data_IF_930850485919
#
_entry.id   IF_930850485919
#
_cell.length_a   1.000
_cell.length_b   1.000
_cell.length_c   1.000
_cell.angle_alpha   90.00
_cell.angle_beta   90.00
_cell.angle_gamma   90.00
#
_symmetry.space_group_name_H-M   'P 1'
#
loop_
_entity.id
_entity.type
_entity.pdbx_description
1 polymer ?
#
# COMPACT_ATOMS: atom_id res chain seq x y z
N UNK A 1 -19.27 -10.91 14.61
CA UNK A 1 -18.41 -9.11 15.02
C UNK A 1 -17.20 -9.34 14.65
N UNK A 2 -16.86 -9.24 13.41
CA UNK A 2 -14.89 -8.65 13.53
C UNK A 2 -14.82 -7.34 14.24
N UNK A 3 -13.78 -7.54 14.86
CA UNK A 3 -13.58 -6.48 15.94
C UNK A 3 -13.32 -5.00 14.37
N UNK A 4 -13.37 -4.08 15.12
CA UNK A 4 -12.95 -3.04 14.32
C UNK A 4 -11.81 -2.70 13.88
N UNK A 5 -11.31 -2.82 12.62
CA UNK A 5 -9.70 -2.97 12.32
C UNK A 5 -9.15 -1.36 12.91
N UNK A 6 -9.96 -0.54 13.03
CA UNK A 6 -9.38 1.20 13.86
C UNK A 6 -8.82 0.39 15.17
N UNK A 7 -9.75 0.09 15.59
CA UNK A 7 -9.66 -0.62 17.17
C UNK A 7 -8.35 -1.72 17.35
N UNK A 8 -7.67 -2.50 16.32
CA UNK A 8 -6.75 -3.23 16.66
C UNK A 8 -5.42 -2.13 15.86
N UNK A 9 -5.83 -1.34 15.15
CA UNK A 9 -4.59 -0.16 14.84
C UNK A 9 -4.78 0.61 16.40
N UNK A 10 -5.47 0.98 16.61
CA UNK A 10 -5.20 1.59 18.55
C UNK A 10 -4.37 0.79 19.58
N UNK A 11 -4.76 -0.76 19.39
CA UNK A 11 -3.79 -0.96 20.32
C UNK A 11 -2.85 -1.59 19.98
N UNK A 12 -2.00 -1.70 18.49
CA UNK A 12 -0.93 -1.50 17.98
C UNK A 12 0.16 -0.34 18.32
N UNK A 13 -0.48 0.55 18.04
CA UNK A 13 -0.01 1.89 18.88
C UNK A 13 0.26 1.57 19.89
N UNK A 14 -0.42 1.93 21.20
CA UNK A 14 -0.55 1.44 22.72
C UNK A 14 0.78 0.68 22.59
N UNK A 15 1.04 -0.58 21.93
CA UNK A 15 2.38 -1.22 22.38
C UNK A 15 3.23 -1.27 21.76
N UNK A 16 3.43 0.08 21.06
CA UNK A 16 4.78 0.83 20.68
C UNK A 16 5.49 0.09 19.06
N UNK A 17 4.62 -0.46 18.29
CA UNK A 17 5.05 -1.61 17.84
C UNK A 17 4.61 -0.71 16.07
N UNK A 18 4.36 0.42 15.86
CA UNK A 18 4.68 1.23 14.29
C UNK A 18 4.88 2.71 14.74
N UNK A 19 5.65 3.10 14.40
CA UNK A 19 6.42 4.24 14.06
C UNK A 19 6.48 5.01 12.73
N UNK A 20 6.29 6.51 12.09
CA UNK A 20 7.34 6.87 10.85
C UNK A 20 7.24 8.24 11.47
N UNK A 21 8.18 8.86 10.82
CA UNK A 21 8.79 10.10 11.24
C UNK A 21 9.76 10.25 12.67
N UNK A 22 10.54 8.69 13.50
CA UNK A 22 11.56 9.10 14.02
C UNK A 22 12.17 7.87 15.03
N UNK A 23 10.89 6.74 14.93
CA UNK A 23 10.89 5.53 15.86
C UNK A 23 10.33 4.67 15.23
N UNK A 24 10.09 3.34 16.57
CA UNK A 24 9.43 1.68 15.85
C UNK A 24 8.72 1.50 14.83
N UNK A 25 8.88 1.23 13.21
CA UNK A 25 8.35 0.75 12.36
C UNK A 25 8.77 -0.77 12.92
N UNK A 26 7.51 -1.86 13.50
CA UNK A 26 7.58 -2.84 14.05
C UNK A 26 8.30 -4.00 12.93
N UNK A 27 8.75 -4.98 13.09
CA UNK A 27 10.05 -5.72 12.19
C UNK A 27 8.82 -6.61 11.14
N UNK A 28 8.73 -5.90 9.96
CA UNK A 28 8.63 -6.78 8.62
C UNK A 28 7.24 -5.87 8.54
N UNK A 29 6.46 -5.00 8.98
CA UNK A 29 5.40 -4.03 9.04
C UNK A 29 5.72 -3.30 7.73
N UNK A 30 6.72 -2.95 6.97
CA UNK A 30 6.89 -2.21 5.27
C UNK A 30 6.40 -3.35 4.85
N UNK A 31 6.73 -4.80 4.81
CA UNK A 31 6.22 -6.15 4.06
C UNK A 31 4.74 -6.50 3.80
N UNK A 32 4.37 -6.18 5.30
CA UNK A 32 2.70 -5.87 5.27
C UNK A 32 2.11 -5.05 4.53
N UNK A 33 2.82 -3.92 4.74
CA UNK A 33 2.07 -3.15 4.17
C UNK A 33 2.01 -2.98 2.15
N UNK A 34 3.30 -3.14 2.21
CA UNK A 34 3.81 -3.69 0.48
C UNK A 34 2.70 -5.00 0.10
N UNK A 35 2.32 -5.69 0.59
CA UNK A 35 1.84 -7.24 0.53
C UNK A 35 0.16 -6.70 0.12
N UNK A 36 -0.16 -5.54 1.52
CA UNK A 36 -1.52 -5.01 1.13
C UNK A 36 -2.06 -4.52 -0.26
N UNK A 37 -0.71 -3.75 -0.40
CA UNK A 37 -0.93 -2.91 -1.64
C UNK A 37 -0.71 -4.01 -2.85
N UNK A 38 -0.32 -5.03 -2.93
CA UNK A 38 -0.27 -5.69 -3.99
C UNK A 38 -1.74 -6.65 -4.11
N UNK A 39 -2.34 -7.03 -2.91
CA UNK A 39 -3.77 -7.35 -2.72
C UNK A 39 -4.72 -6.81 -3.34
N UNK A 40 -4.87 -5.00 -2.95
CA UNK A 40 -5.58 -4.48 -3.37
C UNK A 40 -5.33 -4.36 -5.06
N UNK A 41 -4.19 -4.18 -5.71
CA UNK A 41 -4.30 -3.83 -6.90
C UNK A 41 -4.63 -5.02 -7.93
N UNK A 42 -4.13 -6.50 -6.91
CA UNK A 42 -5.22 -7.71 -7.95
C UNK A 42 -6.43 -7.31 -7.78
N UNK A 43 -6.75 -7.40 -6.44
CA UNK A 43 -8.60 -6.74 -6.66
C UNK A 43 -9.08 -5.71 -7.34
N UNK A 44 -8.37 -5.19 -7.86
CA UNK A 44 -8.67 -3.99 -8.68
C UNK A 44 -8.80 -4.93 -10.36
N UNK A 45 -7.49 -5.17 -10.62
CA UNK A 45 -7.32 -6.16 -11.87
C UNK A 45 -8.42 -7.26 -12.48
N UNK A 46 -8.99 -7.74 -11.05
CA UNK A 46 -9.91 -8.59 -11.46
C UNK A 46 -11.48 -7.82 -11.53
N UNK A 47 -11.74 -6.63 -10.44
CA UNK A 47 -12.65 -5.45 -11.09
C UNK A 47 -12.42 -5.28 -12.66
N UNK A 48 -11.61 -5.08 -13.32
CA UNK A 48 -11.38 -4.46 -14.63
C UNK A 48 -11.83 -5.47 -15.38
N UNK A 49 -10.93 -6.78 -15.10
CA UNK A 49 -11.88 -8.43 -16.00
C UNK A 49 -12.94 -8.47 -15.91
N UNK A 50 -14.09 -8.14 -14.97
CA UNK A 50 -15.45 -8.06 -14.69
C UNK A 50 -16.13 -7.27 -15.71
N UNK A 51 -15.61 -5.99 -15.74
CA UNK A 51 -15.98 -4.39 -16.23
C UNK A 51 -15.78 -4.68 -17.56
N UNK A 52 -14.31 -5.86 -18.10
CA UNK A 52 -14.48 -5.53 -19.37
C UNK A 52 -15.51 -6.51 -20.45
N UNK A 53 -16.37 -6.66 -19.76
CA UNK A 53 -18.05 -7.43 -20.64
C UNK A 53 -18.75 -6.13 -20.94
N UNK A 54 -18.63 -5.02 -20.29
CA UNK A 54 -19.63 -4.08 -19.96
C UNK A 54 -18.81 -3.07 -21.54
N UNK A 55 -17.83 -3.13 -21.93
CA UNK A 55 -17.45 -2.37 -23.35
C UNK A 55 -17.94 -3.03 -24.47
N UNK A 56 -18.70 -3.89 -24.56
CA UNK A 56 -19.58 -3.92 -25.65
C UNK A 56 -20.84 -4.34 -25.42
N UNK A 57 -22.06 -3.54 -25.51
CA UNK A 57 -23.17 -3.75 -25.05
C UNK A 57 -24.04 -3.71 -26.16
N UNK A 58 -24.62 -5.24 -26.34
CA UNK A 58 -26.26 -5.40 -27.12
C UNK A 58 -28.03 -4.57 -26.81
N UNK A 59 -28.20 -4.88 -27.57
CA UNK A 59 -29.93 -4.06 -26.73
C UNK A 59 -30.32 -3.05 -27.01
N UNK A 60 -28.89 -2.21 -27.88
CA UNK A 60 -29.67 -0.36 -27.64
C UNK A 60 -30.66 -0.36 -28.89
N UNK A 61 -30.79 -1.39 -29.35
CA UNK A 61 -31.56 -0.92 -31.11
C UNK A 61 -30.98 -0.77 -31.78
N UNK A 62 -32.01 -0.42 -33.41
CA UNK A 62 -31.32 0.11 -34.43
C UNK A 62 -31.88 1.65 -35.05
N UNK A 63 -32.13 2.31 -34.00
CA UNK A 63 -31.97 3.79 -34.07
C UNK A 63 -31.02 4.88 -33.43
N UNK A 64 -31.06 5.78 -34.11
CA UNK A 64 -29.89 6.81 -33.64
C UNK A 64 -29.54 6.94 -32.45
N UNK A 65 -30.93 6.76 -31.80
CA UNK A 65 -30.82 6.85 -30.34
C UNK A 65 -30.07 6.34 -29.14
N UNK A 66 -30.27 4.99 -30.05
CA UNK A 66 -30.05 3.49 -29.45
C UNK A 66 -28.41 3.77 -29.54
N UNK A 67 -27.84 4.03 -30.69
CA UNK A 67 -26.56 3.61 -31.06
C UNK A 67 -25.84 5.28 -30.16
N UNK A 68 -26.05 6.60 -30.11
CA UNK A 68 -25.57 7.21 -28.87
C UNK A 68 -25.08 6.75 -27.98
N UNK A 69 -26.51 6.53 -26.98
CA UNK A 69 -26.67 5.44 -25.58
C UNK A 69 -25.51 4.67 -25.88
N UNK A 70 -25.66 3.83 -26.56
CA UNK A 70 -24.46 2.67 -26.87
C UNK A 70 -22.98 3.45 -27.10
N UNK A 71 -22.59 4.17 -27.76
CA UNK A 71 -21.31 4.90 -27.31
C UNK A 71 -20.94 5.99 -26.53
N UNK A 72 -22.05 6.18 -25.63
CA UNK A 72 -22.00 7.05 -24.44
C UNK A 72 -21.44 5.90 -23.56
N UNK A 73 -22.19 4.75 -23.31
CA UNK A 73 -22.00 3.61 -21.96
C UNK A 73 -20.40 3.35 -22.54
N UNK A 74 -19.86 2.54 -23.77
CA UNK A 74 -19.12 2.21 -24.01
C UNK A 74 -17.90 3.23 -23.25
N UNK A 75 -18.47 4.18 -23.52
CA UNK A 75 -17.03 5.20 -23.57
C UNK A 75 -17.07 5.59 -22.18
N UNK A 76 -18.01 5.24 -21.03
CA UNK A 76 -17.78 5.23 -19.93
C UNK A 76 -17.04 4.16 -19.24
N UNK A 77 -17.69 3.03 -19.44
CA UNK A 77 -16.68 1.91 -19.61
C UNK A 77 -15.55 1.89 -19.42
N UNK A 78 -14.87 2.26 -21.00
CA UNK A 78 -13.29 2.61 -20.94
C UNK A 78 -13.08 3.49 -19.92
N UNK A 79 -13.32 4.76 -19.99
CA UNK A 79 -13.02 5.34 -18.94
C UNK A 79 -12.99 5.23 -17.25
N UNK A 80 -13.66 4.44 -16.95
CA UNK A 80 -13.59 3.61 -15.59
C UNK A 80 -12.17 2.46 -15.86
N UNK A 81 -12.45 1.98 -16.42
CA UNK A 81 -11.09 1.02 -17.07
C UNK A 81 -10.08 1.49 -16.84
N UNK A 82 -9.71 2.73 -17.36
CA UNK A 82 -8.53 3.50 -17.38
C UNK A 82 -8.31 3.83 -15.99
N UNK A 83 -9.42 4.42 -15.11
CA UNK A 83 -9.14 4.88 -14.39
C UNK A 83 -8.81 4.05 -12.99
N UNK A 84 -9.31 2.83 -13.48
CA UNK A 84 -9.03 1.69 -12.58
C UNK A 84 -7.34 1.01 -12.41
N UNK A 85 -7.13 0.81 -13.97
CA UNK A 85 -5.94 0.37 -14.30
C UNK A 85 -4.80 1.57 -13.49
N UNK A 86 -4.95 2.73 -13.37
CA UNK A 86 -4.37 3.78 -13.19
C UNK A 86 -4.08 3.70 -11.51
N UNK A 87 -5.21 3.02 -10.90
CA UNK A 87 -5.38 3.00 -9.35
C UNK A 87 -4.44 1.51 -8.96
N UNK A 88 -4.63 0.45 -9.53
CA UNK A 88 -3.50 -0.09 -9.58
C UNK A 88 -2.19 -0.11 -9.61
N UNK A 89 -2.01 0.52 -10.73
CA UNK A 89 -0.33 1.01 -11.09
C UNK A 89 0.14 1.71 -10.03
N UNK A 90 -0.36 2.68 -8.72
CA UNK A 90 -0.39 3.43 -8.30
C UNK A 90 -0.10 2.82 -6.65
N UNK A 91 -1.36 1.57 -6.71
CA UNK A 91 -0.94 0.81 -5.55
C UNK A 91 0.30 -0.08 -5.66
N UNK A 92 0.31 -0.69 -6.68
CA UNK A 92 1.94 -1.30 -6.86
C UNK A 92 3.42 -0.40 -6.69
N UNK A 93 2.81 0.96 -6.83
CA UNK A 93 4.21 1.78 -6.70
C UNK A 93 4.24 2.29 -5.19
N UNK A 94 3.00 2.15 -4.50
CA UNK A 94 3.45 2.08 -3.04
C UNK A 94 3.70 1.03 -2.32
N UNK A 95 3.58 -0.67 -2.79
CA UNK A 95 4.33 -1.32 -2.47
C UNK A 95 5.72 -1.35 -2.71
N UNK A 96 6.16 -1.14 -3.54
CA UNK A 96 7.67 -0.91 -4.03
C UNK A 96 8.59 0.39 -3.21
N UNK A 97 7.62 1.61 -2.89
CA UNK A 97 8.38 2.68 -1.97
C UNK A 97 8.29 1.74 -0.60
N UNK A 98 7.63 1.22 0.14
CA UNK A 98 7.26 0.52 1.34
C UNK A 98 8.56 -0.39 1.68
N UNK A 99 8.95 -1.20 0.14
CA UNK A 99 10.42 -2.31 0.68
C UNK A 99 11.48 -1.25 0.25
N UNK A 100 11.18 0.03 -0.67
CA UNK A 100 12.30 0.68 -0.58
C UNK A 100 12.69 1.13 0.89
N UNK A 101 11.79 1.80 1.18
CA UNK A 101 12.13 2.43 2.61
C UNK A 101 12.79 1.00 3.58
N UNK A 102 12.17 0.19 3.70
CA UNK A 102 12.41 -0.97 4.70
C UNK A 102 14.00 -1.28 4.53
N UNK A 103 14.50 -1.25 2.97
CA UNK A 103 16.16 -1.32 2.86
C UNK A 103 16.39 -0.29 3.26
N UNK A 104 16.15 1.18 3.10
CA UNK A 104 16.95 2.33 3.69
C UNK A 104 16.90 2.00 5.01
N UNK A 105 15.89 1.89 5.82
CA UNK A 105 16.14 1.94 7.32
C UNK A 105 16.88 0.58 7.66
N UNK A 106 17.12 -0.31 7.21
CA UNK A 106 18.05 -1.28 7.70
C UNK A 106 19.08 -1.14 7.64
N UNK A 107 19.69 -0.38 6.31
CA UNK A 107 20.89 0.16 6.13
C UNK A 107 21.50 1.30 7.09
N UNK A 108 20.23 2.26 7.59
CA UNK A 108 21.10 2.90 8.07
C UNK A 108 21.24 2.81 9.72
N UNK A 109 20.02 1.93 10.35
CA UNK A 109 20.34 1.12 11.47
C UNK A 109 21.12 0.35 11.38
N UNK A 110 21.90 -0.29 10.54
CA UNK A 110 23.26 -1.28 10.77
C UNK A 110 24.18 -0.47 10.69
N UNK A 111 24.29 0.81 10.22
CA UNK A 111 25.54 1.69 9.80
C UNK A 111 25.52 2.51 11.38
N UNK A 112 24.65 2.96 11.88
CA UNK A 112 24.58 3.47 13.40
C UNK A 112 24.81 2.59 14.36
N UNK A 113 24.47 1.25 14.15
CA UNK A 113 24.91 0.33 15.15
C UNK A 113 26.26 0.06 15.60
N UNK A 114 26.86 -0.49 14.14
CA UNK A 114 28.58 -0.66 13.84
C UNK A 114 29.12 0.82 14.36
N UNK A 115 28.52 2.01 13.75
CA UNK A 115 29.39 2.88 14.67
C UNK A 115 29.22 3.59 16.49
N UNK A 116 28.53 2.52 16.72
CA UNK A 116 27.99 2.61 18.45
C UNK A 116 29.25 1.32 19.06
N UNK A 117 29.03 0.33 18.26
CA UNK A 117 29.72 -0.33 18.56
C UNK A 117 31.03 -0.15 18.52
N UNK A 118 31.72 0.54 17.37
CA UNK A 118 33.52 1.21 17.46
C UNK A 118 33.49 2.18 18.59
N UNK A 119 32.79 2.60 19.01
CA UNK A 119 33.61 3.78 20.62
C UNK A 119 33.27 2.74 21.35
N UNK A 120 34.55 2.99 21.99
CA UNK A 120 35.07 2.33 23.46
C UNK A 120 33.97 3.06 24.58
N UNK A 121 33.13 2.14 25.21
CA UNK A 121 32.20 2.55 26.66
C UNK A 121 33.29 2.92 27.13
N UNK A 122 33.72 4.37 27.33
CA UNK A 122 34.59 4.63 28.62
C UNK A 122 33.22 4.86 29.95
N UNK A 123 33.18 3.38 30.60
CA UNK A 123 32.01 3.37 31.77
C UNK A 123 32.86 4.17 32.97
N UNK A 124 33.22 5.29 32.95
CA UNK A 124 33.56 6.11 33.70
C UNK A 124 32.80 5.87 35.58
N UNK A 125 32.78 4.44 36.21
CA UNK A 125 32.41 4.55 37.42
C UNK A 125 32.55 5.16 38.22
N UNK A 126 31.93 6.10 38.97
CA UNK A 126 32.24 6.96 40.07
C UNK A 126 32.14 6.07 41.08
N UNK A 127 33.28 4.91 41.59
CA UNK A 127 33.54 4.40 43.40
C UNK A 127 33.84 5.48 44.15
N UNK A 128 32.80 6.25 44.53
CA UNK A 128 33.01 7.35 45.90
C UNK A 128 32.66 6.22 46.72
N UNK A 129 33.78 5.82 47.83
CA UNK A 129 34.01 5.92 48.95
C UNK A 129 34.20 7.04 50.22
#
# INVERSE_FOLDING_TARGET
MQPNTIAALGSAVDDGELWIDGVLVAEGAPERCALRYEQLADQVDAQIETLGGAVSLPGFGGFDSGAALRGGFEGKAGDAIAALRNYANAARQMAQTFRSAAVAYQHADSEVAAALGATPVEVTGVSGA
#
